data_IF_393471866912
#
_entry.id   IF_393471866912
#
_cell.length_a   1.000
_cell.length_b   1.000
_cell.length_c   1.000
_cell.angle_alpha   90.00
_cell.angle_beta   90.00
_cell.angle_gamma   90.00
#
_symmetry.space_group_name_H-M   'P 1'
#
loop_
_entity.id
_entity.type
_entity.pdbx_description
1 polymer ?
#
# COMPACT_ATOMS: atom_id res chain seq x y z
N UNK A 1 16.64 -7.58 -18.67
CA UNK A 1 15.60 -6.54 -18.96
C UNK A 1 15.32 -5.99 -17.47
N UNK A 2 14.89 -4.78 -17.49
CA UNK A 2 14.76 -3.64 -15.70
C UNK A 2 13.51 -4.27 -15.62
N UNK A 3 13.49 -4.63 -14.68
CA UNK A 3 12.35 -5.32 -13.71
C UNK A 3 11.49 -3.86 -13.72
N UNK A 4 9.93 -4.19 -13.82
CA UNK A 4 8.72 -2.98 -13.98
C UNK A 4 8.18 -3.03 -12.65
N UNK A 5 8.32 -2.14 -11.63
CA UNK A 5 7.60 -2.01 -10.40
C UNK A 5 6.25 -1.20 -10.63
N UNK A 6 4.98 -1.69 -10.51
CA UNK A 6 3.97 -0.92 -10.43
C UNK A 6 3.93 -0.30 -8.43
N UNK A 7 3.51 0.88 -8.62
CA UNK A 7 3.69 1.58 -7.19
C UNK A 7 1.81 1.80 -6.75
N UNK A 8 1.23 1.63 -6.12
CA UNK A 8 -0.41 1.95 -5.69
C UNK A 8 -0.05 2.41 -4.17
N UNK A 9 -0.27 3.66 -4.14
CA UNK A 9 -0.33 4.41 -3.00
C UNK A 9 -0.35 6.57 -3.21
N UNK A 10 -0.72 6.68 -1.78
CA UNK A 10 -0.66 8.34 -1.65
C UNK A 10 1.00 9.01 -2.07
N UNK A 11 0.22 10.15 -2.58
CA UNK A 11 1.86 11.08 -2.77
C UNK A 11 2.50 11.66 -1.56
N UNK A 12 3.22 11.94 -1.14
CA UNK A 12 3.77 12.73 -0.14
C UNK A 12 4.46 13.88 -1.06
N UNK A 13 3.82 15.27 -0.70
CA UNK A 13 4.47 16.41 -1.16
C UNK A 13 5.46 16.49 -0.23
N UNK A 14 6.31 16.10 0.72
CA UNK A 14 7.84 15.99 1.43
C UNK A 14 8.90 15.27 -0.06
N UNK A 15 8.13 14.13 -0.04
CA UNK A 15 8.70 13.53 -0.54
C UNK A 15 9.71 12.32 0.37
N UNK A 16 9.22 12.43 1.23
CA UNK A 16 9.89 11.37 2.57
C UNK A 16 9.10 9.82 2.52
N UNK A 17 7.76 9.64 1.96
CA UNK A 17 7.12 8.58 2.48
C UNK A 17 6.07 8.53 0.48
N UNK A 18 5.36 7.89 0.90
CA UNK A 18 4.54 7.63 -0.12
C UNK A 18 5.10 7.41 -1.21
N UNK A 19 4.51 7.21 -2.57
CA UNK A 19 5.25 7.44 -3.87
C UNK A 19 6.30 7.78 -4.20
N UNK A 20 6.83 8.76 -3.77
CA UNK A 20 7.96 9.26 -3.43
C UNK A 20 8.96 8.84 -3.12
N UNK A 21 8.62 8.08 -1.93
CA UNK A 21 10.25 7.17 -1.32
C UNK A 21 10.07 5.73 -2.13
N UNK A 22 8.99 5.45 -2.67
CA UNK A 22 9.08 4.26 -3.27
C UNK A 22 9.34 4.37 -4.58
N UNK A 23 9.29 5.28 -5.32
CA UNK A 23 10.23 5.69 -6.76
C UNK A 23 11.47 5.76 -6.21
N UNK A 24 12.07 6.12 -5.53
CA UNK A 24 13.20 6.81 -5.50
C UNK A 24 13.82 5.65 -4.84
N UNK A 25 13.40 4.50 -3.91
CA UNK A 25 14.18 3.50 -4.12
C UNK A 25 14.31 2.52 -5.23
N UNK A 26 13.03 2.23 -5.46
CA UNK A 26 12.97 1.51 -7.23
C UNK A 26 13.97 1.91 -7.73
N UNK A 27 14.05 2.91 -8.21
CA UNK A 27 14.81 3.89 -9.51
C UNK A 27 16.72 3.26 -8.71
N UNK A 28 16.83 3.75 -7.44
CA UNK A 28 18.09 3.08 -6.78
C UNK A 28 18.10 1.69 -6.86
N UNK A 29 17.06 0.62 -6.84
CA UNK A 29 17.28 -0.55 -7.31
C UNK A 29 17.82 -1.20 -8.04
N UNK A 30 17.65 -0.13 -9.60
CA UNK A 30 17.99 0.03 -10.88
C UNK A 30 16.82 -0.49 -11.08
N UNK A 31 15.28 -0.28 -11.02
CA UNK A 31 14.30 -0.74 -11.47
C UNK A 31 13.65 0.21 -11.91
N UNK A 32 12.49 0.09 -12.86
CA UNK A 32 11.62 1.05 -13.70
C UNK A 32 10.20 1.07 -12.71
N UNK A 33 9.93 2.43 -12.09
CA UNK A 33 9.32 2.52 -11.19
C UNK A 33 7.92 2.98 -12.08
N UNK A 34 6.33 2.70 -11.43
CA UNK A 34 5.26 3.07 -12.42
C UNK A 34 4.21 3.63 -10.96
N UNK A 35 3.70 4.21 -11.10
CA UNK A 35 2.65 5.22 -9.94
C UNK A 35 1.14 4.62 -10.16
N UNK A 36 0.31 4.13 -10.00
CA UNK A 36 -1.37 4.62 -9.46
C UNK A 36 -1.31 5.33 -8.06
N UNK A 37 -1.76 6.45 -8.16
CA UNK A 37 -1.49 7.72 -7.02
C UNK A 37 -3.37 7.41 -6.71
N UNK A 38 -3.20 7.05 -4.94
CA UNK A 38 -4.67 6.84 -4.65
C UNK A 38 -4.93 7.94 -3.96
N UNK A 39 -3.92 8.88 -3.73
CA UNK A 39 -4.46 10.37 -2.79
C UNK A 39 -3.03 11.20 -3.04
N UNK A 40 -3.41 12.59 -3.26
CA UNK A 40 -2.58 13.60 -2.96
C UNK A 40 -2.46 14.19 -1.23
N UNK A 41 -1.54 13.55 -0.71
CA UNK A 41 -1.45 14.50 1.35
C UNK A 41 -0.54 15.69 0.92
N UNK A 42 -1.52 17.00 1.05
CA UNK A 42 -0.80 18.05 2.12
C UNK A 42 0.02 17.69 3.06
N UNK A 43 1.38 17.32 2.70
CA UNK A 43 2.29 16.83 4.06
C UNK A 43 3.45 17.41 3.67
N UNK A 44 4.42 17.76 4.83
CA UNK A 44 5.33 18.33 5.13
C UNK A 44 5.79 17.45 6.51
N UNK A 45 7.25 17.48 6.97
CA UNK A 45 8.22 16.53 8.16
C UNK A 45 7.01 17.10 9.22
N UNK A 46 6.08 17.85 9.43
CA UNK A 46 5.80 18.57 10.83
C UNK A 46 4.44 17.94 11.08
N UNK A 47 4.12 16.98 10.10
CA UNK A 47 2.08 16.78 9.66
C UNK A 47 1.83 16.70 9.30
N UNK A 48 0.50 15.92 8.34
CA UNK A 48 -0.20 15.87 7.40
C UNK A 48 -2.17 16.86 7.51
N UNK A 49 -1.65 17.97 6.48
CA UNK A 49 -2.63 18.92 6.74
C UNK A 49 -3.67 19.02 6.04
N UNK A 50 -3.58 17.54 4.89
CA UNK A 50 -4.96 17.70 4.11
C UNK A 50 -4.41 16.67 3.51
N UNK A 51 -5.84 16.07 2.70
CA UNK A 51 -5.75 14.79 1.88
C UNK A 51 -6.37 14.91 1.01
N UNK A 52 -6.53 14.90 -0.69
CA UNK A 52 -6.98 14.61 -1.47
C UNK A 52 -7.23 13.26 -2.21
N UNK A 53 -8.16 12.66 -2.07
CA UNK A 53 -8.67 11.18 -2.31
C UNK A 53 -8.54 11.41 -4.00
N UNK A 54 -8.01 10.53 -4.87
CA UNK A 54 -8.17 10.42 -5.84
C UNK A 54 -9.45 9.55 -6.42
N UNK A 55 -10.39 9.75 -7.64
CA UNK A 55 -11.56 9.05 -7.75
C UNK A 55 -11.25 7.74 -8.01
N UNK A 56 -11.93 6.44 -7.90
CA UNK A 56 -11.40 4.66 -7.89
C UNK A 56 -11.38 4.50 -9.11
N UNK A 57 -12.03 5.14 -9.75
CA UNK A 57 -11.92 4.89 -11.76
C UNK A 57 -10.81 5.45 -11.75
N UNK A 58 -10.06 6.49 -11.34
CA UNK A 58 -9.03 7.26 -12.16
C UNK A 58 -7.80 5.94 -11.61
N UNK A 59 -8.18 5.98 -10.31
CA UNK A 59 -7.02 4.61 -9.65
C UNK A 59 -6.78 3.54 -10.45
N UNK A 60 -8.20 2.93 -10.27
CA UNK A 60 -7.95 1.33 -11.63
C UNK A 60 -7.49 1.79 -13.30
N UNK A 61 -7.62 3.28 -14.18
CA UNK A 61 -7.80 3.03 -15.04
C UNK A 61 -5.97 3.65 -15.19
N UNK A 62 -5.29 4.35 -14.02
CA UNK A 62 -3.98 4.23 -13.74
C UNK A 62 -3.32 3.14 -13.56
N UNK A 63 -3.52 1.64 -12.91
CA UNK A 63 -3.41 0.51 -12.80
C UNK A 63 -3.05 0.05 -14.24
N UNK A 64 -4.57 0.02 -14.90
CA UNK A 64 -4.83 -0.60 -16.35
C UNK A 64 -3.79 -0.50 -17.59
N UNK A 65 -3.48 1.20 -17.07
CA UNK A 65 -3.23 1.75 -18.19
C UNK A 65 -1.38 0.97 -18.18
N UNK A 66 -0.72 0.87 -16.95
CA UNK A 66 0.95 0.27 -16.41
C UNK A 66 0.38 -1.15 -16.99
N UNK A 67 -0.33 -1.92 -16.58
CA UNK A 67 -0.62 -3.67 -16.07
C UNK A 67 -0.77 -3.65 -17.90
N UNK A 68 -1.67 -3.15 -18.83
CA UNK A 68 -2.48 -3.66 -20.08
C UNK A 68 -1.04 -3.24 -21.14
N UNK A 69 -0.25 -2.42 -20.94
CA UNK A 69 0.78 -1.52 -21.98
C UNK A 69 2.21 -1.74 -21.70
N UNK A 70 2.30 -1.28 -20.72
CA UNK A 70 4.02 -1.52 -20.18
C UNK A 70 4.23 -2.80 -19.64
N UNK A 71 3.38 -2.95 -18.86
CA UNK A 71 3.14 -4.70 -18.25
C UNK A 71 4.21 -4.37 -16.81
N UNK A 72 3.89 -5.30 -16.13
CA UNK A 72 4.25 -5.02 -14.71
C UNK A 72 5.27 -6.60 -14.31
N UNK A 73 6.13 -6.64 -13.21
CA UNK A 73 6.91 -7.55 -12.91
C UNK A 73 6.96 -7.57 -11.44
N UNK A 74 6.20 -6.87 -10.88
CA UNK A 74 5.97 -6.55 -9.29
C UNK A 74 4.87 -5.42 -9.15
N UNK A 75 4.26 -5.45 -8.16
CA UNK A 75 3.50 -4.67 -7.86
C UNK A 75 3.56 -4.12 -5.96
N UNK A 76 3.56 -3.06 -5.53
CA UNK A 76 3.60 -2.82 -4.30
C UNK A 76 2.69 -1.87 -3.62
N UNK A 77 1.61 -1.86 -2.82
CA UNK A 77 0.85 -1.78 -2.25
C UNK A 77 1.40 -0.80 -1.21
N UNK A 78 0.76 0.51 -0.92
CA UNK A 78 0.96 1.41 0.32
C UNK A 78 -0.34 1.97 0.48
N UNK A 79 -0.72 2.88 0.84
CA UNK A 79 -1.49 4.12 1.54
C UNK A 79 -2.85 3.77 0.34
N UNK A 80 -3.76 3.26 0.79
CA UNK A 80 -5.06 2.97 -0.36
C UNK A 80 -6.09 3.75 0.17
N UNK A 81 -6.51 4.04 1.49
CA UNK A 81 -7.43 5.25 1.81
C UNK A 81 -8.71 4.79 2.01
N UNK A 82 -9.43 4.20 1.18
CA UNK A 82 -10.70 3.25 1.34
C UNK A 82 -10.96 2.31 1.09
N UNK A 83 -11.99 1.52 1.59
CA UNK A 83 -12.30 0.18 1.54
C UNK A 83 -12.88 0.39 0.01
N UNK A 84 -13.49 0.96 -0.27
CA UNK A 84 -14.05 1.18 -2.40
C UNK A 84 -12.58 1.18 -2.76
N UNK A 85 -11.43 1.66 -2.60
CA UNK A 85 -10.33 2.03 -3.32
C UNK A 85 -9.87 0.68 -3.28
N UNK A 86 -9.50 -0.34 -1.92
CA UNK A 86 -9.24 -1.35 -1.70
C UNK A 86 -9.72 -1.98 -2.18
N UNK A 87 -10.78 -2.38 -2.73
CA UNK A 87 -11.91 -3.08 -3.44
C UNK A 87 -11.74 -3.45 -4.76
N UNK A 88 -11.42 -2.22 -5.41
CA UNK A 88 -11.34 -1.83 -6.67
C UNK A 88 -9.86 -2.56 -7.16
N UNK A 89 -8.51 -2.30 -6.00
CA UNK A 89 -7.26 -2.41 -6.00
C UNK A 89 -7.23 -3.92 -6.12
N UNK A 90 -8.18 -5.11 -5.20
CA UNK A 90 -8.26 -5.90 -5.16
C UNK A 90 -8.42 -6.74 -6.53
N UNK A 91 -9.86 -6.22 -6.77
CA UNK A 91 -9.87 -6.90 -8.17
C UNK A 91 -9.05 -6.82 -9.49
N UNK A 92 -8.99 -5.58 -9.53
CA UNK A 92 -7.30 -5.78 -10.61
C UNK A 92 -6.20 -6.65 -10.42
N UNK A 93 -6.29 -6.70 -8.91
CA UNK A 93 -4.88 -7.78 -8.78
C UNK A 93 -5.27 -9.37 -8.94
N UNK A 94 -6.80 -9.79 -8.82
CA UNK A 94 -7.15 -10.90 -9.36
C UNK A 94 -6.12 -11.41 -10.27
N UNK A 95 -6.29 -10.80 -11.53
CA UNK A 95 -6.14 -10.81 -13.14
C UNK A 95 -4.71 -10.67 -13.31
N UNK A 96 -3.57 -10.54 -12.23
CA UNK A 96 -2.52 -10.28 -12.25
C UNK A 96 -1.47 -11.47 -11.56
N UNK A 97 -0.43 -12.04 -12.04
CA UNK A 97 -0.10 -13.48 -11.71
C UNK A 97 1.55 -12.70 -10.88
N UNK A 98 2.37 -11.74 -10.90
CA UNK A 98 3.26 -11.09 -10.65
C UNK A 98 3.02 -11.05 -9.07
N UNK A 99 4.19 -10.80 -8.19
CA UNK A 99 4.60 -10.94 -6.84
C UNK A 99 3.76 -9.65 -6.47
N UNK A 100 3.11 -9.12 -5.41
CA UNK A 100 2.21 -8.30 -4.57
C UNK A 100 3.16 -8.46 -3.45
N UNK A 101 3.79 -6.95 -2.64
CA UNK A 101 4.37 -6.54 -1.76
C UNK A 101 3.02 -5.40 -1.17
N UNK A 102 2.45 -6.28 0.34
CA UNK A 102 1.26 -5.08 1.11
C UNK A 102 2.02 -4.22 1.98
N UNK A 103 2.07 -3.49 1.69
CA UNK A 103 2.23 -2.41 3.18
C UNK A 103 1.16 -1.84 3.76
N UNK A 104 0.33 -2.68 4.71
CA UNK A 104 -1.05 -2.60 4.85
C UNK A 104 -0.77 -1.11 5.89
N UNK A 105 -0.60 0.54 5.35
CA UNK A 105 -0.10 1.28 5.92
C UNK A 105 -2.00 2.37 6.16
N UNK A 106 -1.90 2.10 7.79
CA UNK A 106 -3.27 2.54 8.65
C UNK A 106 -3.16 3.54 9.20
N UNK A 107 -2.00 4.60 9.41
CA UNK A 107 -1.93 5.17 9.99
C UNK A 107 -0.62 6.19 9.39
N UNK A 108 -0.95 7.61 9.28
CA UNK A 108 0.21 8.30 8.69
C UNK A 108 1.69 8.52 9.35
N UNK A 109 2.54 8.92 9.07
CA UNK A 109 3.92 9.29 9.83
C UNK A 109 3.71 10.10 11.09
N UNK A 110 2.77 11.10 10.20
CA UNK A 110 2.10 12.05 11.87
C UNK A 110 1.30 11.51 12.98
N UNK A 111 0.48 10.02 12.83
CA UNK A 111 0.00 9.59 13.78
C UNK A 111 -1.88 9.98 13.20
N UNK A 112 -1.68 10.62 12.55
CA UNK A 112 -3.16 10.63 12.04
C UNK A 112 -4.05 9.31 11.59
N UNK A 113 -5.39 8.88 11.69
CA UNK A 113 -5.35 7.78 11.57
C UNK A 113 -6.01 7.91 10.06
N UNK A 114 -5.32 6.89 8.68
CA UNK A 114 -5.99 7.21 7.54
C UNK A 114 -6.65 6.27 7.08
N UNK A 115 -7.39 5.47 8.31
CA UNK A 115 -8.72 4.22 7.37
C UNK A 115 -9.51 4.04 8.69
N UNK A 116 -10.58 3.94 8.20
CA UNK A 116 -11.92 3.17 9.14
C UNK A 116 -12.06 2.06 9.56
N UNK A 117 -12.86 0.95 10.30
CA UNK A 117 -12.51 -0.04 10.54
C UNK A 117 -13.00 -0.88 9.93
N UNK A 118 -14.07 -0.06 8.79
CA UNK A 118 -14.42 -0.84 7.29
C UNK A 118 -13.27 -0.96 6.23
N UNK A 119 -12.37 -0.09 6.43
CA UNK A 119 -11.05 -0.37 5.68
C UNK A 119 -10.32 -1.35 5.99
N UNK A 120 -9.75 -1.70 7.62
CA UNK A 120 -8.89 -2.69 7.80
C UNK A 120 -9.40 -4.16 7.60
N UNK A 121 -10.65 -4.21 7.50
CA UNK A 121 -11.77 -5.58 7.33
C UNK A 121 -11.33 -5.55 5.53
N UNK A 122 -11.39 -4.49 4.75
CA UNK A 122 -10.98 -4.89 3.13
C UNK A 122 -9.50 -4.43 2.95
N UNK A 123 -8.51 -4.19 3.80
CA UNK A 123 -7.36 -4.61 3.43
C UNK A 123 -6.80 -6.09 3.99
N UNK A 124 -7.71 -7.02 4.91
CA UNK A 124 -7.73 -8.28 4.79
C UNK A 124 -7.70 -9.07 3.40
N UNK A 125 -8.77 -8.81 2.78
CA UNK A 125 -9.02 -9.53 1.31
C UNK A 125 -7.96 -9.08 0.67
N UNK A 126 -7.00 -8.54 0.52
CA UNK A 126 -5.82 -8.75 0.01
C UNK A 126 -4.80 -9.45 0.66
N UNK A 127 -4.78 -9.89 1.72
CA UNK A 127 -3.40 -10.59 2.26
C UNK A 127 -3.51 -11.95 1.56
N UNK A 128 -4.55 -13.10 1.07
CA UNK A 128 -4.42 -13.88 0.30
C UNK A 128 -3.88 -13.85 -1.28
N UNK A 129 -3.93 -12.39 -1.87
CA UNK A 129 -3.20 -11.45 -3.11
C UNK A 129 -1.91 -11.68 -2.25
N UNK A 130 -1.14 -11.32 -1.15
CA UNK A 130 0.06 -10.72 -1.22
C UNK A 130 1.27 -11.80 -1.10
N UNK A 131 2.52 -11.51 -1.46
CA UNK A 131 3.45 -12.34 -1.42
C UNK A 131 4.31 -12.37 -0.47
N UNK A 132 4.24 -10.92 -0.02
CA UNK A 132 4.87 -10.64 1.09
C UNK A 132 3.73 -9.70 1.74
N UNK A 133 3.60 -9.42 3.27
CA UNK A 133 2.87 -7.97 4.01
C UNK A 133 4.16 -7.72 4.85
N UNK A 134 3.89 -6.41 4.81
CA UNK A 134 4.82 -5.66 5.69
C UNK A 134 4.24 -5.02 6.82
N UNK A 135 3.91 -5.84 8.19
CA UNK A 135 3.07 -4.56 8.69
C UNK A 135 4.20 -4.07 10.32
N UNK A 136 3.76 -3.10 10.48
CA UNK A 136 4.47 -2.97 11.49
C UNK A 136 3.79 -3.23 13.09
N UNK A 137 4.18 -2.52 14.00
CA UNK A 137 3.66 -3.60 15.64
C UNK A 137 1.87 -3.08 15.62
N UNK A 138 1.97 -2.12 15.77
CA UNK A 138 0.08 -1.44 16.01
C UNK A 138 -0.47 -2.04 14.48
N UNK A 139 0.33 -2.39 13.43
CA UNK A 139 -0.80 -2.93 12.24
C UNK A 139 -1.04 -4.31 12.07
N UNK A 140 0.10 -4.76 12.96
CA UNK A 140 -0.12 -6.55 12.93
C UNK A 140 -0.80 -6.74 14.16
N UNK A 141 -1.02 -5.55 15.23
CA UNK A 141 -1.97 -6.14 16.06
C UNK A 141 -3.54 -5.77 15.65
N UNK A 142 -3.79 -4.82 15.31
CA UNK A 142 -4.73 -4.38 14.20
C UNK A 142 -5.23 -5.49 12.87
N UNK A 143 -4.17 -5.95 12.63
CA UNK A 143 -4.85 -6.90 11.47
C UNK A 143 -5.34 -8.70 12.00
N UNK A 144 -4.62 -9.02 13.55
CA UNK A 144 -4.57 -10.36 13.92
C UNK A 144 -5.59 -10.07 15.07
N UNK A 145 -5.64 -8.82 15.85
CA UNK A 145 -6.88 -8.46 17.17
C UNK A 145 -5.56 -9.73 18.11
N UNK A 146 -4.70 -9.23 17.88
CA UNK A 146 -3.47 -9.85 19.26
C UNK A 146 -2.88 -8.93 20.15
N UNK A 147 -2.80 -8.91 20.68
CA UNK A 147 -1.97 -7.90 21.95
C UNK A 147 -0.59 -7.91 21.49
N UNK A 148 0.54 -7.54 21.41
CA UNK A 148 1.54 -6.96 20.83
C UNK A 148 2.76 -6.74 22.21
N UNK A 149 2.98 -7.48 23.04
CA UNK A 149 4.12 -7.02 24.19
C UNK A 149 5.78 -7.18 24.05
N UNK A 150 5.99 -8.11 23.03
CA UNK A 150 7.29 -8.57 23.08
C UNK A 150 7.65 -9.27 21.62
N UNK A 151 8.61 -9.55 21.22
CA UNK A 151 8.87 -9.99 19.99
C UNK A 151 8.28 -11.58 19.71
N UNK A 152 8.05 -12.08 20.80
CA UNK A 152 7.61 -13.62 20.79
C UNK A 152 6.01 -13.76 20.27
N UNK A 153 5.28 -12.69 21.23
CA UNK A 153 4.10 -11.92 20.78
C UNK A 153 3.83 -11.36 19.15
N UNK A 154 4.73 -10.83 18.65
CA UNK A 154 4.93 -10.48 17.18
C UNK A 154 4.96 -11.72 16.10
N UNK A 155 6.18 -12.51 16.68
CA UNK A 155 6.33 -13.97 15.94
C UNK A 155 4.88 -14.51 15.81
N UNK A 156 4.30 -15.18 17.08
CA UNK A 156 3.07 -15.83 16.55
C UNK A 156 1.46 -14.94 16.34
N UNK A 157 1.35 -13.48 16.14
CA UNK A 157 0.80 -12.96 15.62
C UNK A 157 1.21 -12.60 14.15
N UNK A 158 1.93 -12.58 13.76
CA UNK A 158 2.62 -13.20 12.38
C UNK A 158 2.48 -14.50 11.45
N UNK A 159 2.48 -15.34 12.91
CA UNK A 159 1.88 -16.56 12.21
C UNK A 159 0.33 -16.84 11.53
N UNK A 160 -0.19 -16.01 12.31
CA UNK A 160 -1.90 -16.12 12.00
C UNK A 160 -2.33 -15.24 11.00
N UNK A 161 -1.63 -14.64 10.11
CA UNK A 161 -1.41 -13.86 8.73
C UNK A 161 -1.34 -14.54 8.05
N UNK A 162 -0.94 -15.93 7.57
CA UNK A 162 -0.56 -16.92 6.77
C UNK A 162 -1.06 -17.84 6.60
#
# INVERSE_FOLDING_TARGET
>A
MTPRILIVAGSDSSGGAGIQADIKTVTMLGAYAATAVTAVTVQDTTGVHGVHAIPVDVIVAQMRAMIDDIGVDCVKLGMLGSAEVIAAVADVLRAVTVPIVLDPVMVAKGGARLLDDDAVTALMALLPLAAIVTPNTPELAALTGVEIEDEGDALLAAQELI
#
